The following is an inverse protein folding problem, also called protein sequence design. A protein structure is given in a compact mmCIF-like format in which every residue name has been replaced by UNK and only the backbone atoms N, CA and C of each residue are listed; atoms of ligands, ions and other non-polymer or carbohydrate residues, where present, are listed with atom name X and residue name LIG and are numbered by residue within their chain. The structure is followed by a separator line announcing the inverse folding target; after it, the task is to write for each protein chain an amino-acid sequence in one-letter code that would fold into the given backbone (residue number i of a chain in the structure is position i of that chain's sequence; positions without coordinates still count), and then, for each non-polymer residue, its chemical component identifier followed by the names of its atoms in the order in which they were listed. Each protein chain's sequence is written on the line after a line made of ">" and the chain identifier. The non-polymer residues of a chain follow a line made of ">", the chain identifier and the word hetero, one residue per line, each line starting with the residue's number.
data_IF_115770887640
#
_entry.id   IF_115770887640
#
_cell.length_a   1.000
_cell.length_b   1.000
_cell.length_c   1.000
_cell.angle_alpha   90.00
_cell.angle_beta   90.00
_cell.angle_gamma   90.00
#
_symmetry.space_group_name_H-M   'P 1'
#
loop_
_entity.id
_entity.type
_entity.pdbx_description
1 polymer ?
#
# COMPACT_ATOMS: atom_id res chain seq x y z
N UNK A 1 21.74 -18.84 -13.25
CA UNK A 1 21.17 -17.82 -14.22
C UNK A 1 20.48 -18.03 -15.50
N UNK A 2 19.05 -17.61 -15.81
CA UNK A 2 17.91 -17.71 -16.70
C UNK A 2 19.21 -17.52 -18.26
N UNK A 3 20.05 -17.06 -18.57
CA UNK A 3 20.62 -16.86 -19.53
C UNK A 3 21.26 -18.71 -20.09
N UNK A 4 21.54 -19.00 -19.06
CA UNK A 4 22.02 -20.55 -18.94
C UNK A 4 21.20 -21.59 -19.78
N UNK A 5 19.71 -21.54 -19.43
CA UNK A 5 18.25 -22.21 -19.67
C UNK A 5 17.94 -22.35 -21.00
N UNK A 6 18.14 -23.23 -21.86
CA UNK A 6 17.26 -23.27 -23.16
C UNK A 6 16.63 -22.71 -23.82
N UNK A 7 15.17 -23.40 -23.00
CA UNK A 7 14.21 -23.23 -23.01
C UNK A 7 13.99 -21.17 -23.18
N UNK A 8 14.12 -20.61 -21.74
CA UNK A 8 14.60 -18.72 -21.72
C UNK A 8 15.43 -18.51 -22.82
N UNK A 9 16.41 -18.68 -23.25
CA UNK A 9 16.98 -18.35 -24.59
C UNK A 9 15.78 -18.42 -25.69
N UNK A 10 15.06 -19.56 -25.96
CA UNK A 10 14.39 -19.34 -27.35
C UNK A 10 13.20 -18.68 -26.95
N UNK A 11 12.20 -18.55 -26.07
CA UNK A 11 11.61 -17.69 -25.56
C UNK A 11 11.88 -16.15 -25.76
N UNK A 12 13.22 -15.80 -24.88
CA UNK A 12 13.56 -14.44 -25.23
C UNK A 12 14.30 -13.66 -26.71
N UNK A 13 14.73 -15.23 -27.22
CA UNK A 13 14.96 -14.71 -28.82
C UNK A 13 13.55 -14.83 -29.18
N UNK A 14 12.24 -14.95 -28.98
CA UNK A 14 11.51 -14.65 -29.98
C UNK A 14 10.58 -13.57 -29.33
N UNK A 15 10.59 -13.12 -28.21
CA UNK A 15 10.06 -11.96 -27.55
C UNK A 15 10.78 -10.78 -28.00
N UNK A 16 12.10 -10.93 -27.95
CA UNK A 16 13.34 -9.48 -27.94
C UNK A 16 14.43 -9.39 -29.03
N UNK A 17 14.43 -10.60 -29.53
CA UNK A 17 15.44 -10.95 -30.65
C UNK A 17 16.94 -10.57 -30.22
N UNK A 18 16.86 -11.11 -28.91
CA UNK A 18 18.19 -11.64 -28.42
C UNK A 18 18.07 -12.30 -27.05
N UNK A 19 18.97 -12.80 -26.77
CA UNK A 19 19.32 -13.62 -25.39
C UNK A 19 18.82 -12.46 -24.66
N UNK A 20 18.60 -13.61 -23.61
CA UNK A 20 18.48 -12.44 -22.05
C UNK A 20 19.61 -11.63 -21.38
N UNK A 21 19.12 -10.95 -20.96
CA UNK A 21 20.20 -9.52 -20.74
C UNK A 21 19.76 -9.10 -19.23
N UNK A 22 20.04 -8.24 -19.00
CA UNK A 22 19.66 -7.05 -17.05
C UNK A 22 18.69 -6.55 -17.82
N UNK A 23 18.56 -5.76 -19.48
CA UNK A 23 17.49 -4.48 -19.69
C UNK A 23 16.05 -5.64 -19.87
N UNK A 24 16.19 -6.63 -20.83
CA UNK A 24 14.98 -7.40 -21.42
C UNK A 24 14.45 -8.28 -20.05
N UNK A 25 15.07 -8.84 -19.17
CA UNK A 25 14.54 -9.50 -18.25
C UNK A 25 14.29 -8.10 -17.66
N UNK A 26 14.51 -7.41 -16.86
CA UNK A 26 13.62 -6.17 -16.31
C UNK A 26 12.37 -5.77 -16.84
N UNK A 27 12.44 -5.60 -18.56
CA UNK A 27 11.54 -5.83 -19.31
C UNK A 27 10.38 -6.52 -18.94
N UNK A 28 10.27 -7.89 -19.35
CA UNK A 28 9.46 -9.14 -19.50
C UNK A 28 8.94 -9.22 -17.49
N UNK A 29 9.75 -8.76 -16.67
CA UNK A 29 9.55 -8.48 -14.93
C UNK A 29 8.39 -7.38 -15.08
N UNK A 30 8.49 -6.41 -15.62
CA UNK A 30 7.98 -5.49 -15.59
C UNK A 30 6.64 -5.19 -16.13
N UNK A 31 6.47 -6.06 -17.32
CA UNK A 31 5.13 -6.48 -17.92
C UNK A 31 4.70 -7.32 -17.53
N UNK A 32 5.22 -8.73 -16.76
CA UNK A 32 4.21 -9.50 -15.71
C UNK A 32 3.84 -8.66 -13.88
N UNK A 33 4.18 -7.94 -14.20
CA UNK A 33 4.07 -7.29 -12.49
C UNK A 33 2.92 -6.82 -13.24
N UNK A 34 2.40 -5.66 -14.29
CA UNK A 34 1.27 -5.26 -14.75
C UNK A 34 0.42 -5.88 -14.96
N UNK A 35 0.26 -7.54 -15.43
CA UNK A 35 -0.64 -8.45 -14.79
C UNK A 35 -1.12 -8.73 -13.52
N UNK A 36 -0.46 -8.48 -12.29
CA UNK A 36 -1.11 -8.51 -11.36
C UNK A 36 -1.72 -7.57 -10.76
N UNK A 37 -2.71 -7.20 -11.29
CA UNK A 37 -4.14 -6.25 -10.95
C UNK A 37 -4.60 -7.07 -9.43
N UNK A 38 -4.91 -6.45 -8.72
CA UNK A 38 -5.77 -6.33 -7.46
C UNK A 38 -7.25 -6.34 -7.77
N UNK A 39 -7.87 -7.83 -8.53
CA UNK A 39 -9.26 -7.91 -8.82
C UNK A 39 -10.21 -6.71 -8.35
N UNK A 40 -11.49 -7.50 -8.09
CA UNK A 40 -12.83 -7.28 -7.97
C UNK A 40 -12.74 -7.14 -6.61
N UNK A 41 -12.46 -5.99 -5.96
CA UNK A 41 -12.92 -6.19 -3.98
C UNK A 41 -14.15 -5.64 -4.18
N UNK A 42 -14.76 -6.38 -3.01
CA UNK A 42 -16.37 -6.12 -2.39
C UNK A 42 -16.67 -4.41 -2.05
N UNK A 43 -15.77 -3.34 -1.98
CA UNK A 43 -15.74 -2.19 -2.03
C UNK A 43 -16.43 -1.73 -3.57
N UNK A 44 -15.65 -2.53 -4.33
CA UNK A 44 -15.68 -2.09 -6.10
C UNK A 44 -17.06 -2.42 -6.51
N UNK A 45 -17.73 -3.61 -5.71
CA UNK A 45 -18.96 -3.84 -6.36
C UNK A 45 -19.99 -3.30 -5.62
N UNK A 46 -19.46 -2.41 -4.40
CA UNK A 46 -20.69 -1.71 -3.83
C UNK A 46 -20.43 0.01 -4.52
N UNK A 47 -19.54 0.34 -4.63
CA UNK A 47 -19.77 1.50 -5.92
C UNK A 47 -19.91 1.20 -7.31
N UNK A 48 -20.02 0.39 -7.73
CA UNK A 48 -20.87 -0.14 -8.90
C UNK A 48 -22.30 -0.47 -8.90
N UNK A 49 -22.93 -0.23 -7.41
CA UNK A 49 -23.98 -0.44 -7.06
C UNK A 49 -24.66 -1.39 -6.59
N UNK A 50 -23.75 -2.72 -6.46
CA UNK A 50 -24.14 -3.47 -5.09
C UNK A 50 -24.10 -3.21 -3.65
N UNK A 51 -25.66 -2.67 -3.23
CA UNK A 51 -25.55 -1.80 -1.67
C UNK A 51 -25.60 -3.34 -0.92
N UNK A 52 -25.43 -3.98 -1.50
CA UNK A 52 -25.41 -5.86 -0.22
C UNK A 52 -24.55 -6.15 -0.44
N UNK A 53 -23.20 -5.57 -1.07
CA UNK A 53 -21.53 -5.93 -1.11
C UNK A 53 -20.64 -5.85 0.29
N UNK A 54 -21.50 -4.82 1.29
CA UNK A 54 -20.55 -3.92 2.14
C UNK A 54 -21.55 -4.29 3.08
N UNK A 55 -20.78 -4.08 4.96
CA UNK A 55 -22.08 -3.81 6.15
C UNK A 55 -21.88 -2.64 6.15
N UNK A 56 -22.87 -2.05 6.82
CA UNK A 56 -23.01 -0.55 7.16
C UNK A 56 -22.17 -0.16 8.38
N UNK A 57 -21.51 -0.93 8.70
CA UNK A 57 -20.31 -0.88 9.27
C UNK A 57 -19.16 -0.24 8.57
N UNK A 58 -18.93 -0.89 7.11
CA UNK A 58 -18.13 -0.67 6.73
C UNK A 58 -18.36 0.41 5.61
N UNK A 59 -19.14 1.17 5.48
CA UNK A 59 -20.37 2.13 4.93
C UNK A 59 -19.75 3.41 5.69
N UNK A 60 -19.89 3.30 6.93
CA UNK A 60 -19.92 4.23 8.38
C UNK A 60 -18.31 4.30 8.50
N UNK A 61 -17.72 3.32 8.50
CA UNK A 61 -16.08 3.07 8.20
C UNK A 61 -15.48 4.25 7.06
N UNK A 62 -16.22 4.11 5.85
CA UNK A 62 -15.82 5.02 4.54
C UNK A 62 -15.92 6.57 4.65
N UNK A 63 -17.06 6.48 5.49
CA UNK A 63 -17.55 8.40 5.57
C UNK A 63 -16.73 8.64 6.63
N UNK A 64 -16.38 8.08 7.72
CA UNK A 64 -15.33 8.39 8.38
C UNK A 64 -13.97 8.38 7.69
N UNK A 65 -13.46 7.94 6.86
CA UNK A 65 -12.50 7.59 6.07
C UNK A 65 -11.73 8.67 5.14
N UNK A 66 -13.04 9.28 4.51
CA UNK A 66 -13.03 10.76 3.90
C UNK A 66 -13.35 11.97 4.52
N UNK A 67 -14.02 11.59 6.04
CA UNK A 67 -14.58 12.87 6.59
C UNK A 67 -14.02 12.49 8.38
N UNK A 68 -14.60 12.73 8.98
CA UNK A 68 -13.83 13.04 10.35
C UNK A 68 -12.48 12.02 10.85
N UNK A 69 -11.81 10.94 10.27
CA UNK A 69 -10.48 10.46 10.48
C UNK A 69 -9.83 11.25 9.72
N UNK A 70 -9.97 11.73 8.20
CA UNK A 70 -9.19 12.31 7.30
C UNK A 70 -8.18 11.30 6.67
N UNK A 71 -8.50 10.48 6.58
CA UNK A 71 -7.44 9.06 6.08
C UNK A 71 -6.98 9.56 4.70
N UNK A 72 -8.08 9.78 3.69
CA UNK A 72 -8.63 10.32 2.04
C UNK A 72 -7.57 11.36 1.90
N UNK A 73 -6.78 12.43 3.22
CA UNK A 73 -5.79 13.09 3.02
C UNK A 73 -4.82 12.38 2.40
N UNK A 74 -4.36 11.85 2.32
CA UNK A 74 -3.38 10.96 1.75
C UNK A 74 -3.48 9.59 0.86
N UNK A 75 -4.51 9.04 1.41
CA UNK A 75 -5.14 7.80 0.96
C UNK A 75 -6.39 7.87 0.17
N UNK A 76 -6.20 8.40 -1.02
CA UNK A 76 -7.51 8.71 -2.55
C UNK A 76 -7.67 7.89 -3.22
N UNK A 77 -8.70 7.74 -3.16
CA UNK A 77 -9.43 6.47 -4.31
C UNK A 77 -8.76 6.88 -5.27
N UNK A 78 -8.65 5.94 -6.91
CA UNK A 78 -8.92 4.38 -6.26
C UNK A 78 -8.07 3.76 -6.00
N UNK A 79 -7.06 3.69 -5.74
CA UNK A 79 -6.27 3.04 -5.14
C UNK A 79 -5.63 3.20 -3.53
N UNK A 80 -6.44 4.70 -3.08
CA UNK A 80 -6.46 4.63 -1.16
C UNK A 80 -4.78 5.06 -1.67
N UNK A 81 -4.40 5.86 -2.68
CA UNK A 81 -3.01 6.78 -2.18
C UNK A 81 -2.91 7.66 -3.16
N UNK A 82 -2.15 8.68 -2.37
CA UNK A 82 -1.49 10.19 -3.22
C UNK A 82 -0.40 9.89 -4.37
N UNK A 83 0.28 8.60 -4.14
CA UNK A 83 1.41 8.33 -4.29
C UNK A 83 2.47 9.19 -4.25
N UNK A 84 2.24 10.35 -2.69
CA UNK A 84 2.83 11.36 -2.34
C UNK A 84 4.06 10.70 -1.33
N UNK A 85 4.76 11.71 -0.47
CA UNK A 85 5.57 10.94 0.61
C UNK A 85 5.18 12.17 1.33
N UNK A 86 4.91 11.45 2.18
CA UNK A 86 4.99 11.69 4.12
C UNK A 86 5.75 11.78 5.20
N UNK A 87 6.13 12.47 6.45
CA UNK A 87 6.85 11.93 7.30
C UNK A 87 5.63 11.68 8.21
N UNK A 88 4.98 10.12 8.75
CA UNK A 88 4.21 9.75 9.70
C UNK A 88 4.47 9.68 11.31
N UNK A 89 5.60 10.42 11.81
CA UNK A 89 6.38 9.95 12.95
C UNK A 89 7.03 8.51 13.11
N UNK A 90 7.06 7.65 12.52
CA UNK A 90 7.43 6.58 13.02
C UNK A 90 8.94 5.97 13.26
N UNK A 91 9.53 7.34 12.84
CA UNK A 91 11.13 7.65 13.33
C UNK A 91 11.36 8.03 14.14
N UNK A 92 10.40 8.97 14.76
CA UNK A 92 11.00 9.46 15.79
C UNK A 92 11.31 9.40 16.94
N UNK A 93 12.86 9.44 17.76
CA UNK A 93 13.22 8.60 18.53
C UNK A 93 14.16 7.45 18.23
N UNK A 94 13.64 6.95 17.16
CA UNK A 94 14.87 6.01 17.06
C UNK A 94 16.67 5.99 16.93
N UNK A 95 17.22 5.18 17.27
CA UNK A 95 18.50 5.43 17.30
C UNK A 95 19.48 5.66 16.04
N UNK A 96 18.36 4.80 15.03
CA UNK A 96 19.05 5.22 13.40
C UNK A 96 18.20 5.17 13.08
N UNK A 97 17.39 6.20 12.68
CA UNK A 97 16.42 6.78 11.87
C UNK A 97 16.05 6.47 10.39
N UNK A 98 15.40 5.52 9.70
CA UNK A 98 15.80 5.55 8.10
C UNK A 98 15.13 6.61 7.42
N UNK A 99 16.14 7.24 6.96
CA UNK A 99 16.07 8.85 5.96
C UNK A 99 14.53 9.17 5.14
N UNK A 100 14.55 7.99 5.02
CA UNK A 100 13.00 7.73 3.77
C UNK A 100 13.71 8.70 2.53
N UNK A 101 12.87 9.17 1.81
CA UNK A 101 12.86 10.26 0.68
C UNK A 101 14.10 10.99 0.76
N UNK A 102 14.44 11.79 2.17
CA UNK A 102 15.62 12.04 2.23
C UNK A 102 16.83 11.62 1.47
N UNK A 103 17.06 10.27 1.52
CA UNK A 103 18.48 9.81 1.17
C UNK A 103 18.29 9.61 -0.57
N UNK A 104 17.23 10.11 -1.50
CA UNK A 104 17.14 10.29 -2.61
C UNK A 104 17.05 11.47 -2.67
N UNK A 105 16.26 12.31 -2.30
CA UNK A 105 16.18 14.09 -2.59
C UNK A 105 17.21 15.41 -1.48
N UNK A 106 17.90 14.66 -1.06
CA UNK A 106 18.71 15.51 -0.20
C UNK A 106 17.93 16.67 0.72
N UNK A 107 17.07 17.05 0.42
CA UNK A 107 16.51 17.68 1.19
C UNK A 107 15.91 17.12 2.68
N UNK A 108 16.04 18.29 3.53
CA UNK A 108 15.62 17.96 4.81
C UNK A 108 13.75 17.42 5.17
N UNK A 109 13.05 18.53 4.70
CA UNK A 109 11.58 18.48 4.74
C UNK A 109 11.40 16.90 4.07
N UNK A 110 12.03 15.96 3.08
CA UNK A 110 11.39 14.49 3.31
C UNK A 110 12.47 13.88 4.09
N UNK A 111 12.73 14.31 4.94
CA UNK A 111 13.74 13.36 5.94
C UNK A 111 12.71 12.67 7.09
N UNK A 112 12.66 10.87 6.78
CA UNK A 112 11.98 9.87 6.82
C UNK A 112 10.54 10.17 6.15
N UNK A 113 10.20 10.89 5.37
CA UNK A 113 9.00 10.76 4.34
C UNK A 113 8.75 9.47 3.57
N UNK A 114 8.04 9.00 3.72
CA UNK A 114 7.62 7.27 2.57
C UNK A 114 6.61 7.39 2.08
N UNK A 115 6.28 6.92 0.74
CA UNK A 115 5.44 6.81 -0.13
C UNK A 115 3.78 6.30 0.55
N UNK A 116 2.94 6.98 0.53
CA UNK A 116 2.03 6.77 0.61
C UNK A 116 1.72 5.12 0.23
N UNK A 117 1.32 4.08 0.68
CA UNK A 117 1.06 2.80 0.09
C UNK A 117 -0.40 2.79 -0.55
N UNK A 118 -0.64 2.02 -0.91
CA UNK A 118 -2.13 1.63 -1.85
C UNK A 118 -2.47 0.84 0.01
N UNK A 119 -4.01 1.35 -0.59
CA UNK A 119 -4.44 0.48 1.16
C UNK A 119 -5.53 -1.08 0.34
N UNK A 120 -5.15 -1.00 -1.16
CA UNK A 120 -5.50 -1.57 -1.86
C UNK A 120 -5.38 -2.62 -0.91
N UNK A 121 -6.16 -4.44 -0.36
CA UNK A 121 -5.87 -5.54 -0.06
C UNK A 121 -4.86 -5.41 1.15
N UNK A 122 -4.77 -4.17 2.15
CA UNK A 122 -4.28 -3.69 3.00
C UNK A 122 -4.63 -4.42 4.42
N UNK A 123 -6.20 -5.45 4.46
CA UNK A 123 -5.80 -6.29 5.25
C UNK A 123 -5.06 -7.64 5.30
N UNK A 124 -4.59 -7.94 4.39
CA UNK A 124 -3.98 -9.09 4.27
C UNK A 124 -2.45 -8.92 4.09
N UNK A 125 -1.76 -7.91 3.98
CA UNK A 125 -0.42 -7.44 3.67
C UNK A 125 0.33 -7.30 4.91
N UNK A 126 0.23 -7.68 6.17
CA UNK A 126 0.86 -7.50 7.48
C UNK A 126 2.22 -8.07 7.59
N UNK A 127 3.24 -7.84 7.76
CA UNK A 127 3.18 -6.88 9.07
C UNK A 127 2.89 -5.21 8.21
N UNK A 128 2.84 -4.38 9.11
CA UNK A 128 2.54 -2.66 8.71
C UNK A 128 4.15 -1.62 8.75
N UNK A 129 3.88 -0.56 7.91
CA UNK A 129 4.80 0.17 7.78
C UNK A 129 5.65 -0.11 7.06
N UNK A 130 7.16 0.72 6.55
CA UNK A 130 7.81 0.46 6.43
C UNK A 130 8.94 -0.54 6.45
N UNK A 131 9.21 -0.80 7.74
CA UNK A 131 10.31 -1.58 8.62
C UNK A 131 9.38 -3.12 9.60
N UNK A 132 8.04 -2.73 9.24
CA UNK A 132 7.64 -4.01 9.58
C UNK A 132 7.26 -4.13 10.95
N UNK A 133 7.42 -2.88 11.56
CA UNK A 133 7.34 -2.91 13.01
C UNK A 133 5.92 -3.07 13.64
N UNK A 134 5.10 -2.99 12.94
CA UNK A 134 3.74 -3.26 13.53
C UNK A 134 2.80 -4.13 12.98
N UNK A 135 1.99 -4.95 14.06
CA UNK A 135 1.87 -6.60 13.58
C UNK A 135 0.54 -6.51 13.25
N UNK A 136 -0.50 -5.99 13.38
CA UNK A 136 -1.43 -6.17 12.91
C UNK A 136 -2.23 -4.49 12.49
N UNK A 137 -3.08 -4.66 11.74
CA UNK A 137 -4.08 -3.61 10.81
C UNK A 137 -4.54 -2.81 11.98
N UNK A 138 -5.23 -3.26 13.08
CA UNK A 138 -5.82 -2.42 14.29
C UNK A 138 -4.60 -1.33 14.73
N UNK A 139 -3.32 -2.22 15.43
CA UNK A 139 -2.41 -1.52 15.63
C UNK A 139 -2.15 -0.01 14.37
N UNK A 140 -2.21 -0.89 13.40
CA UNK A 140 -1.37 0.43 12.44
C UNK A 140 -2.38 1.42 12.10
N UNK A 141 -3.44 1.62 11.82
CA UNK A 141 -5.08 2.46 12.24
C UNK A 141 -4.87 3.07 13.12
N UNK A 142 -4.63 2.56 14.60
CA UNK A 142 -4.78 2.91 15.92
C UNK A 142 -3.17 4.12 15.66
N UNK A 143 -1.90 3.90 15.63
CA UNK A 143 -1.09 4.81 15.82
C UNK A 143 -1.48 6.07 14.49
N UNK A 144 -1.79 5.29 13.45
CA UNK A 144 -1.89 6.69 12.44
C UNK A 144 -3.47 7.87 13.11
N UNK A 145 -4.07 7.13 13.43
CA UNK A 145 -5.24 8.19 14.09
C UNK A 145 -5.01 8.21 15.32
N UNK A 146 -3.78 7.95 15.86
CA UNK A 146 -3.48 9.22 17.13
C UNK A 146 -2.56 10.12 16.32
N UNK A 147 -2.51 10.95 15.05
CA UNK A 147 -1.47 11.52 14.87
C UNK A 147 0.03 11.10 14.54
N UNK A 148 0.61 10.04 15.30
CA UNK A 148 1.90 9.75 14.81
C UNK A 148 2.71 10.38 16.27
N UNK A 149 3.96 9.99 16.52
CA UNK A 149 4.53 10.48 17.19
C UNK A 149 5.28 11.88 16.62
N UNK A 150 5.40 13.12 17.69
CA UNK A 150 6.06 14.30 17.05
C UNK A 150 7.40 14.39 16.76
N UNK A 151 7.63 14.99 15.40
CA UNK A 151 8.87 15.30 14.59
C UNK A 151 8.59 16.53 13.76
N UNK A 152 9.28 17.08 13.53
CA UNK A 152 9.50 18.60 13.06
C UNK A 152 9.17 18.36 11.56
N UNK A 153 9.65 17.12 10.94
CA UNK A 153 9.03 17.17 9.62
C UNK A 153 7.66 16.05 9.55
N UNK A 154 7.20 15.76 10.33
CA UNK A 154 5.62 15.38 10.16
C UNK A 154 5.05 15.97 9.23
N UNK A 155 4.15 15.15 8.14
CA UNK A 155 3.03 15.57 7.80
C UNK A 155 1.70 16.28 8.81
N UNK A 156 1.64 17.37 8.28
CA UNK A 156 0.69 18.42 9.19
C UNK A 156 -0.97 18.16 8.79
N UNK A 157 -1.36 16.77 7.88
CA UNK A 157 -2.10 16.03 7.56
C UNK A 157 -2.49 15.50 8.75
N UNK A 158 -1.17 14.78 9.39
CA UNK A 158 -1.43 13.53 10.00
C UNK A 158 -1.60 14.67 11.70
N UNK A 159 -3.08 14.19 12.27
CA UNK A 159 -2.99 14.56 13.49
C UNK A 159 -4.29 13.91 14.24
N UNK A 160 -4.13 13.49 16.02
CA UNK A 160 -4.73 12.95 16.65
C UNK A 160 -6.49 13.71 16.69
N UNK A 161 -7.21 12.41 15.59
CA UNK A 161 -8.73 13.10 15.55
C UNK A 161 -9.57 12.49 16.24
N UNK A 162 -8.99 11.67 17.61
CA UNK A 162 -9.69 11.92 18.97
C UNK A 162 -10.73 10.50 18.38
N UNK A 163 -10.54 9.46 17.52
CA UNK A 163 -11.02 8.05 17.17
C UNK A 163 -11.94 7.91 18.88
N UNK A 164 -13.05 7.30 18.34
CA UNK A 164 -13.83 6.05 19.34
C UNK A 164 -12.97 5.05 19.09
N UNK A 165 -13.18 3.91 20.04
CA UNK A 165 -13.27 2.18 19.63
C UNK A 165 -14.17 2.05 18.54
N UNK A 166 -14.48 2.57 18.11
CA UNK A 166 -16.65 1.84 17.39
C UNK A 166 -15.88 2.65 16.02
N UNK A 167 -15.33 4.24 16.10
CA UNK A 167 -14.99 4.35 14.73
C UNK A 167 -13.45 3.99 14.14
N UNK A 168 -12.81 3.12 14.91
CA UNK A 168 -11.83 2.30 14.73
C UNK A 168 -12.07 0.90 14.09
N UNK A 169 -13.06 0.45 14.68
CA UNK A 169 -13.68 -1.14 13.97
C UNK A 169 -14.19 -0.64 13.11
N UNK A 170 -15.00 0.30 12.71
CA UNK A 170 -15.98 1.01 11.32
C UNK A 170 -14.94 0.84 10.57
N UNK A 171 -13.81 1.55 10.43
CA UNK A 171 -12.87 2.10 9.86
C UNK A 171 -11.93 0.59 9.07
N UNK A 172 -11.61 -0.46 10.38
CA UNK A 172 -11.10 -1.54 9.68
C UNK A 172 -12.07 -2.36 8.82
N UNK A 173 -14.11 -2.20 9.09
CA UNK A 173 -14.57 -3.06 8.66
C UNK A 173 -14.67 -2.54 7.08
N UNK A 174 -14.43 -1.23 6.97
CA UNK A 174 -13.60 -0.50 5.44
C UNK A 174 -12.55 -1.09 4.87
N UNK A 175 -11.44 -0.72 5.46
CA UNK A 175 -9.97 -1.66 4.77
C UNK A 175 -10.61 -2.78 4.47
N UNK A 176 -11.18 -4.20 5.24
CA UNK A 176 -10.92 -5.23 5.03
C UNK A 176 -11.77 -5.17 3.29
N UNK A 177 -12.78 -4.50 3.17
CA UNK A 177 -13.82 -4.06 1.82
C UNK A 177 -12.76 -4.23 0.78
N UNK A 178 -11.33 -3.72 1.11
CA UNK A 178 -10.77 -3.04 -0.06
C UNK A 178 -9.67 -4.65 -0.61
N UNK A 179 -9.92 -5.60 -0.13
CA UNK A 179 -9.23 -7.09 -0.08
C UNK A 179 -9.88 -7.34 -1.59
N UNK A 180 -9.00 -7.56 -2.29
CA UNK A 180 -9.05 -8.75 -3.70
C UNK A 180 -9.12 -10.32 -3.19
N UNK A 181 -9.52 -11.07 -4.00
CA UNK A 181 -9.64 -12.21 -3.40
C UNK A 181 -8.97 -12.85 -4.88
N UNK A 182 -8.46 -12.41 -5.58
CA UNK A 182 -7.82 -12.95 -7.13
C UNK A 182 -6.62 -13.57 -6.58
N UNK A 183 -6.70 -14.73 -7.90
CA UNK A 183 -5.81 -16.24 -7.67
C UNK A 183 -4.66 -16.32 -8.87
N UNK A 184 -3.50 -15.94 -8.40
CA UNK A 184 -2.44 -16.41 -9.64
C UNK A 184 -2.07 -17.57 -9.60
N UNK A 185 -2.28 -18.28 -10.99
CA UNK A 185 -1.91 -19.30 -11.23
C UNK A 185 -0.16 -19.33 -11.14
N UNK A 186 0.48 -19.92 -10.66
CA UNK A 186 1.95 -20.07 -10.59
C UNK A 186 2.39 -20.87 -12.07
N UNK A 187 3.52 -19.98 -12.84
CA UNK A 187 3.79 -20.16 -14.23
C UNK A 187 4.79 -21.83 -13.51
N UNK A 188 4.88 -22.75 -15.20
CA UNK A 188 5.43 -24.07 -15.37
C UNK A 188 6.73 -23.42 -15.24
N UNK A 189 8.06 -23.46 -14.31
CA UNK A 189 9.29 -23.43 -14.99
C UNK A 189 9.86 -24.77 -15.88
N UNK A 190 10.70 -23.85 -17.06
CA UNK A 190 11.86 -24.74 -17.99
C UNK A 190 12.16 -25.74 -17.06
#
# INVERSE_FOLDING_TARGET
>A
MIAAVPAYQAEFQAVFGAAPNAENTAQALAAFLRTLNSGESSWDRYTAGDRTAVSADAVAGYELFIGKAGCAGCHKPPLFSDAQFHNVGLEAGKANPDPGRFAVTRDVKDLSAFKTPSLRSVAISGPYFHDGSVASLDAAVRYMASGGKADPNKSGLLVDRKLADREIAQLLAFLDTLTSHERFDPPRLP
#
